data_IF_339000493356
#
_entry.id   IF_339000493356
#
_cell.length_a   1.000
_cell.length_b   1.000
_cell.length_c   1.000
_cell.angle_alpha   90.00
_cell.angle_beta   90.00
_cell.angle_gamma   90.00
#
_symmetry.space_group_name_H-M   'P 1'
#
loop_
_entity.id
_entity.type
_entity.pdbx_description
1 polymer ?
#
# COMPACT_ATOMS: atom_id res chain seq x y z
N UNK A 1 42.34 -11.14 74.52
CA UNK A 1 42.32 -9.99 75.69
C UNK A 1 41.45 -10.09 77.00
N UNK A 2 40.25 -9.80 76.96
CA UNK A 2 39.45 -10.15 78.02
C UNK A 2 39.69 -11.14 78.99
N UNK A 3 40.17 -12.64 78.50
CA UNK A 3 40.63 -13.84 79.11
C UNK A 3 41.50 -13.41 80.10
N UNK A 4 42.66 -12.32 79.40
CA UNK A 4 43.94 -11.87 79.99
C UNK A 4 43.76 -11.02 81.15
N UNK A 5 43.06 -9.95 80.87
CA UNK A 5 41.80 -9.19 82.22
C UNK A 5 41.87 -9.48 83.40
N UNK A 6 41.27 -10.43 83.24
CA UNK A 6 40.20 -11.44 84.08
C UNK A 6 41.54 -11.63 85.22
N UNK A 7 42.31 -12.16 84.86
CA UNK A 7 43.78 -12.58 85.34
C UNK A 7 44.63 -11.93 86.19
N UNK A 8 44.37 -10.55 85.82
CA UNK A 8 45.21 -9.76 86.51
C UNK A 8 44.71 -8.59 87.85
N UNK A 9 43.29 -8.99 88.25
CA UNK A 9 42.98 -8.62 89.53
C UNK A 9 42.15 -7.43 89.68
N UNK A 10 42.79 -6.29 90.30
CA UNK A 10 42.22 -4.67 90.04
C UNK A 10 42.75 -3.98 88.68
N UNK A 11 43.97 -4.36 89.07
CA UNK A 11 44.97 -3.56 87.75
C UNK A 11 44.58 -3.49 86.16
N UNK A 12 43.87 -5.04 86.25
CA UNK A 12 43.23 -5.33 84.97
C UNK A 12 41.77 -4.92 84.38
N UNK A 13 41.15 -4.40 85.37
CA UNK A 13 39.97 -3.79 85.21
C UNK A 13 39.93 -2.77 84.02
N UNK A 14 40.16 -1.73 84.04
CA UNK A 14 40.47 -1.12 83.06
C UNK A 14 40.18 -1.78 81.30
N UNK A 15 41.95 -2.71 81.40
CA UNK A 15 41.54 -3.32 80.01
C UNK A 15 40.90 -4.24 79.70
N UNK A 16 40.04 -4.79 80.63
CA UNK A 16 38.40 -5.75 80.60
C UNK A 16 37.71 -4.68 79.76
N UNK A 17 37.24 -3.76 80.66
CA UNK A 17 36.33 -2.97 79.98
C UNK A 17 36.38 -2.37 78.87
N UNK A 18 37.85 -2.35 78.33
CA UNK A 18 38.24 -1.82 76.99
C UNK A 18 38.33 -2.79 75.95
N UNK A 19 38.54 -3.85 76.25
CA UNK A 19 38.43 -5.12 75.34
C UNK A 19 37.14 -5.83 75.33
N UNK A 20 36.07 -5.44 75.98
CA UNK A 20 34.98 -5.61 75.77
C UNK A 20 34.07 -4.57 74.86
N UNK A 21 34.48 -3.54 75.40
CA UNK A 21 33.61 -2.24 73.98
C UNK A 21 34.94 -2.64 72.53
N UNK A 22 35.87 -2.96 72.86
CA UNK A 22 36.27 -3.46 71.32
C UNK A 22 35.66 -4.51 70.40
N UNK A 23 35.40 -5.66 71.12
CA UNK A 23 34.36 -6.66 71.06
C UNK A 23 32.88 -6.41 70.27
N UNK A 24 32.84 -5.61 71.14
CA UNK A 24 31.27 -4.75 71.31
C UNK A 24 31.20 -4.22 69.36
N UNK A 25 32.15 -3.17 70.10
CA UNK A 25 32.55 -2.35 68.36
C UNK A 25 33.03 -3.39 67.05
N UNK A 26 33.69 -4.62 67.07
CA UNK A 26 34.15 -5.30 66.23
C UNK A 26 32.84 -5.93 65.90
N UNK A 27 31.63 -6.67 66.88
CA UNK A 27 30.46 -7.70 66.35
C UNK A 27 29.66 -6.02 65.90
N UNK A 28 29.67 -4.65 66.15
CA UNK A 28 28.55 -3.74 65.13
C UNK A 28 28.71 -3.74 64.16
N UNK A 29 30.68 -3.33 64.13
CA UNK A 29 31.43 -3.74 62.35
C UNK A 29 31.04 -4.78 61.26
N UNK A 30 31.33 -6.10 61.77
CA UNK A 30 31.06 -7.40 61.54
C UNK A 30 29.36 -6.95 60.73
N UNK A 31 28.58 -6.82 61.76
CA UNK A 31 26.94 -6.47 61.73
C UNK A 31 26.77 -5.89 60.08
N UNK A 32 27.45 -4.56 60.44
CA UNK A 32 27.35 -3.46 59.28
C UNK A 32 27.83 -3.88 57.62
N UNK A 33 29.07 -4.73 58.17
CA UNK A 33 29.71 -5.11 56.78
C UNK A 33 28.44 -6.13 56.15
N UNK A 34 27.75 -7.51 57.04
CA UNK A 34 27.17 -8.24 56.48
C UNK A 34 25.90 -7.48 55.98
N UNK A 35 25.87 -6.39 55.84
CA UNK A 35 24.28 -5.79 56.03
C UNK A 35 24.95 -5.06 54.52
N UNK A 36 25.82 -4.49 54.45
CA UNK A 36 26.60 -4.05 52.99
C UNK A 36 26.65 -4.74 52.13
N UNK A 37 27.19 -6.48 52.67
CA UNK A 37 27.21 -7.01 51.93
C UNK A 37 25.84 -7.74 51.15
N UNK A 38 24.87 -7.89 51.43
CA UNK A 38 23.82 -8.03 51.15
C UNK A 38 22.82 -6.88 50.18
N UNK A 39 22.89 -5.61 50.80
CA UNK A 39 22.91 -4.41 50.03
C UNK A 39 23.93 -4.77 48.61
N UNK A 40 24.65 -4.62 48.08
CA UNK A 40 25.67 -5.23 46.82
C UNK A 40 25.10 -6.22 46.28
N UNK A 41 24.74 -7.17 47.06
CA UNK A 41 24.06 -8.81 46.15
C UNK A 41 22.97 -8.20 45.62
N UNK A 42 21.66 -7.48 46.43
CA UNK A 42 20.90 -7.13 45.82
C UNK A 42 20.57 -5.97 45.03
N UNK A 43 21.67 -5.06 44.69
CA UNK A 43 21.94 -3.67 43.90
C UNK A 43 22.64 -4.70 42.46
N UNK A 44 23.67 -5.76 42.97
CA UNK A 44 24.19 -6.42 41.68
C UNK A 44 22.82 -7.61 40.81
N UNK A 45 22.27 -8.10 41.83
CA UNK A 45 20.93 -8.55 40.78
C UNK A 45 20.12 -7.41 40.07
N UNK A 46 19.61 -6.51 40.98
CA UNK A 46 18.57 -5.54 40.40
C UNK A 46 19.17 -5.01 38.68
N UNK A 47 20.43 -4.72 39.36
CA UNK A 47 21.61 -4.33 38.14
C UNK A 47 21.80 -5.16 36.57
N UNK A 48 21.58 -6.85 36.86
CA UNK A 48 21.67 -7.35 36.01
C UNK A 48 20.30 -7.64 35.54
N UNK A 49 18.93 -7.82 35.88
CA UNK A 49 17.65 -7.34 35.90
C UNK A 49 17.10 -6.10 34.67
N UNK A 50 17.89 -5.38 35.12
CA UNK A 50 18.02 -3.84 34.29
C UNK A 50 18.25 -3.98 32.89
N UNK A 51 19.68 -4.64 32.80
CA UNK A 51 20.90 -4.65 31.94
C UNK A 51 19.66 -5.98 30.99
N UNK A 52 19.08 -6.96 31.34
CA UNK A 52 18.09 -7.91 30.53
C UNK A 52 16.89 -7.44 30.22
N UNK A 53 16.34 -6.64 31.16
CA UNK A 53 15.32 -5.88 30.11
C UNK A 53 15.77 -4.89 29.06
N UNK A 54 16.99 -4.15 29.60
CA UNK A 54 17.83 -2.98 28.36
C UNK A 54 18.02 -3.61 27.29
N UNK A 55 18.10 -4.84 26.95
CA UNK A 55 18.46 -5.97 26.02
C UNK A 55 17.14 -6.16 25.22
N UNK A 56 16.19 -6.40 25.69
CA UNK A 56 15.38 -6.73 25.24
C UNK A 56 14.72 -5.83 24.81
N UNK A 57 14.47 -4.66 25.12
CA UNK A 57 13.83 -3.40 25.07
C UNK A 57 14.57 -3.06 23.59
N UNK A 58 15.90 -3.07 23.51
CA UNK A 58 16.49 -3.25 22.34
C UNK A 58 16.34 -3.77 20.89
N UNK A 59 16.22 -5.29 21.36
CA UNK A 59 15.78 -6.30 20.13
C UNK A 59 14.45 -6.13 19.60
N UNK A 60 13.31 -5.19 20.33
CA UNK A 60 12.09 -5.36 20.52
C UNK A 60 12.01 -3.85 19.42
N UNK A 61 12.94 -2.67 19.55
CA UNK A 61 13.28 -1.41 19.28
C UNK A 61 13.55 -2.10 17.49
N UNK A 62 14.80 -2.48 17.59
CA UNK A 62 15.29 -3.01 15.70
C UNK A 62 13.99 -3.60 15.74
N UNK A 63 13.27 -4.73 16.03
CA UNK A 63 12.53 -5.65 15.47
C UNK A 63 11.30 -4.56 14.72
N UNK A 64 10.85 -3.55 15.67
CA UNK A 64 10.27 -2.63 15.35
C UNK A 64 10.56 -1.32 14.19
N UNK A 65 11.40 -1.40 14.12
CA UNK A 65 12.23 -0.55 13.22
C UNK A 65 12.04 -0.97 12.07
N UNK A 66 12.33 -2.38 11.86
CA UNK A 66 12.37 -3.40 10.41
C UNK A 66 10.94 -2.87 9.89
N UNK A 67 10.23 -3.55 10.99
CA UNK A 67 8.35 -3.38 10.55
C UNK A 67 8.02 -2.01 9.98
N UNK A 68 8.74 -0.68 10.36
CA UNK A 68 8.51 0.36 10.17
C UNK A 68 8.80 0.40 8.53
N UNK A 69 10.21 0.20 8.34
CA UNK A 69 10.69 0.24 6.97
C UNK A 69 10.13 -0.49 6.17
N UNK A 70 9.59 -1.97 6.29
CA UNK A 70 8.83 -2.77 5.70
C UNK A 70 7.59 -2.12 5.17
N UNK A 71 6.86 -1.38 6.13
CA UNK A 71 5.80 -0.80 5.63
C UNK A 71 5.67 0.96 4.82
N UNK A 72 6.82 1.53 5.04
CA UNK A 72 7.16 2.39 4.29
C UNK A 72 7.42 1.62 2.79
N UNK A 73 8.75 1.13 2.97
CA UNK A 73 8.90 0.32 1.31
C UNK A 73 7.18 -0.19 0.82
N UNK A 74 6.34 -0.67 1.59
CA UNK A 74 4.53 -1.12 0.82
C UNK A 74 4.05 0.34 0.52
N UNK A 75 4.31 0.97 1.10
CA UNK A 75 3.39 3.06 0.96
C UNK A 75 4.27 3.38 -0.20
N UNK A 76 5.83 2.99 -0.55
CA UNK A 76 6.17 3.87 -2.04
C UNK A 76 5.30 2.68 -3.07
N UNK A 77 5.35 1.67 -2.92
CA UNK A 77 4.90 0.69 -3.48
C UNK A 77 3.24 0.78 -4.49
N UNK A 78 2.77 1.66 -3.78
CA UNK A 78 1.27 1.55 -3.43
C UNK A 78 1.19 3.24 -4.20
N UNK A 79 2.19 4.04 -3.47
CA UNK A 79 2.38 5.04 -4.27
C UNK A 79 2.61 5.43 -5.72
N UNK A 80 3.28 4.26 -6.16
CA UNK A 80 4.01 4.11 -7.73
C UNK A 80 2.92 3.18 -8.73
N UNK A 81 1.75 2.72 -8.09
CA UNK A 81 0.85 2.07 -8.75
C UNK A 81 -0.30 3.12 -8.67
N UNK A 82 -0.47 3.81 -7.40
CA UNK A 82 -1.70 4.94 -7.46
C UNK A 82 -1.12 6.07 -8.68
N UNK A 83 0.01 6.10 -8.80
CA UNK A 83 0.42 7.29 -10.11
C UNK A 83 0.25 6.43 -11.79
N UNK A 84 0.47 5.45 -11.44
CA UNK A 84 0.33 4.16 -12.75
C UNK A 84 -0.99 4.25 -13.14
N UNK A 85 -2.10 3.87 -12.59
CA UNK A 85 -3.38 4.03 -12.39
C UNK A 85 -4.09 5.17 -12.69
N UNK A 86 -3.53 6.81 -11.70
CA UNK A 86 -4.21 8.00 -13.29
C UNK A 86 -3.70 8.20 -14.16
N UNK A 87 -2.36 7.57 -14.55
CA UNK A 87 -2.22 8.00 -15.70
C UNK A 87 -2.82 6.75 -17.20
N UNK A 88 -3.38 5.77 -16.55
CA UNK A 88 -3.92 4.99 -17.14
C UNK A 88 -5.89 5.76 -17.13
N UNK A 89 -5.93 6.55 -16.38
CA UNK A 89 -7.22 6.65 -16.41
C UNK A 89 -7.29 8.01 -17.12
N UNK A 90 -6.17 8.53 -17.34
CA UNK A 90 -6.13 9.66 -18.50
C UNK A 90 -6.13 9.11 -19.68
N UNK A 91 -4.91 8.03 -19.86
CA UNK A 91 -5.43 7.59 -21.25
C UNK A 91 -6.72 6.86 -21.70
N UNK A 92 -7.58 6.24 -20.93
CA UNK A 92 -8.96 6.11 -21.06
C UNK A 92 -10.12 7.37 -21.57
N UNK A 93 -9.66 8.06 -20.52
CA UNK A 93 -10.61 9.23 -20.83
C UNK A 93 -10.29 9.77 -22.07
N UNK A 94 -8.89 10.09 -22.76
CA UNK A 94 -8.61 10.25 -24.04
C UNK A 94 -9.36 9.37 -25.04
N UNK A 95 -9.02 8.01 -24.77
CA UNK A 95 -9.56 7.44 -25.86
C UNK A 95 -11.12 7.12 -25.77
N UNK A 96 -11.56 7.51 -24.68
CA UNK A 96 -13.27 7.48 -24.76
C UNK A 96 -13.44 8.55 -25.83
N UNK A 97 -13.22 10.13 -25.52
CA UNK A 97 -13.09 11.18 -26.23
C UNK A 97 -12.77 11.15 -28.26
N UNK A 98 -11.80 9.85 -28.19
CA UNK A 98 -11.60 10.20 -29.30
C UNK A 98 -12.89 8.78 -30.52
N UNK A 99 -13.63 8.17 -29.08
CA UNK A 99 -14.43 7.40 -29.55
C UNK A 99 -15.44 7.83 -29.96
N UNK A 100 -16.05 8.72 -29.14
CA UNK A 100 -17.27 9.68 -28.73
C UNK A 100 -16.90 10.35 -30.28
N UNK A 101 -15.90 10.76 -30.62
CA UNK A 101 -15.57 11.79 -31.94
C UNK A 101 -15.57 10.84 -33.14
N UNK A 102 -15.41 9.37 -33.18
CA UNK A 102 -15.68 8.91 -34.06
C UNK A 102 -17.06 8.24 -34.38
N UNK A 103 -17.76 8.05 -33.43
CA UNK A 103 -19.33 7.74 -33.13
C UNK A 103 -20.11 8.94 -34.09
N UNK A 104 -19.70 10.15 -34.07
CA UNK A 104 -20.52 11.20 -34.86
C UNK A 104 -19.87 11.14 -36.15
N UNK A 105 -18.45 10.90 -36.44
CA UNK A 105 -18.62 10.80 -38.01
C UNK A 105 -19.00 9.78 -38.73
N UNK A 106 -18.91 8.46 -38.07
CA UNK A 106 -19.56 7.37 -38.53
C UNK A 106 -21.36 7.45 -38.73
N UNK A 107 -21.93 8.74 -37.83
CA UNK A 107 -23.31 8.66 -37.92
C UNK A 107 -23.96 10.03 -38.92
N UNK A 108 -22.35 10.67 -38.72
CA UNK A 108 -22.64 11.71 -40.31
C UNK A 108 -22.49 10.76 -41.67
N UNK A 109 -21.58 9.82 -41.29
CA UNK A 109 -21.82 8.99 -42.85
C UNK A 109 -23.02 8.05 -43.12
N UNK A 110 -23.66 7.90 -42.09
CA UNK A 110 -25.06 6.97 -42.35
C UNK A 110 -25.68 8.07 -43.10
N UNK A 111 -26.00 9.15 -42.52
CA UNK A 111 -26.82 10.32 -43.03
C UNK A 111 -26.79 10.34 -44.15
N UNK A 112 -24.96 10.67 -45.19
CA UNK A 112 -24.92 10.30 -45.93
C UNK A 112 -25.13 9.81 -47.04
N UNK A 113 -25.35 7.75 -46.77
CA UNK A 113 -25.19 6.74 -47.40
C UNK A 113 -27.18 6.86 -47.48
N UNK A 114 -27.66 6.94 -46.35
CA UNK A 114 -29.14 7.45 -46.60
C UNK A 114 -29.93 8.14 -47.55
N UNK A 115 -29.09 9.66 -47.89
CA UNK A 115 -28.78 11.17 -48.97
C UNK A 115 -28.87 9.81 -50.30
N UNK A 116 -27.89 9.27 -50.54
CA UNK A 116 -27.22 8.60 -51.95
C UNK A 116 -28.80 7.32 -51.99
N UNK A 117 -29.08 6.47 -50.98
CA UNK A 117 -30.01 5.94 -50.98
C UNK A 117 -31.10 6.14 -51.52
N UNK A 118 -31.77 7.57 -51.28
CA UNK A 118 -32.81 8.06 -51.49
C UNK A 118 -32.79 8.06 -53.44
N UNK A 119 -31.78 8.91 -53.19
CA UNK A 119 -31.42 9.56 -54.48
C UNK A 119 -31.34 8.79 -55.85
N UNK A 120 -30.57 7.52 -55.20
CA UNK A 120 -30.81 5.80 -56.06
C UNK A 120 -32.19 5.12 -56.82
N UNK A 121 -33.29 5.58 -55.63
CA UNK A 121 -34.06 4.77 -55.42
C UNK A 121 -35.25 5.73 -56.89
N UNK A 122 -35.20 6.94 -56.62
CA UNK A 122 -35.58 8.11 -57.24
C UNK A 122 -35.52 7.55 -58.70
N UNK A 123 -33.24 7.50 -58.76
CA UNK A 123 -33.22 7.66 -60.22
C UNK A 123 -33.61 5.71 -61.14
N UNK A 124 -33.78 5.26 -59.87
CA UNK A 124 -34.22 3.48 -60.61
C UNK A 124 -35.46 3.65 -60.79
N UNK A 125 -36.99 4.54 -59.77
CA UNK A 125 -37.77 4.72 -60.42
C UNK A 125 -38.33 5.46 -61.50
N UNK A 126 -37.69 6.30 -62.24
CA UNK A 126 -37.54 7.75 -63.26
C UNK A 126 -36.56 6.68 -64.84
N UNK A 127 -35.95 5.67 -63.92
CA UNK A 127 -35.37 4.56 -65.25
C UNK A 127 -36.62 3.37 -65.53
N UNK A 128 -36.86 3.14 -64.50
CA UNK A 128 -38.41 2.13 -64.64
C UNK A 128 -39.36 2.97 -65.38
N UNK A 129 -39.30 4.00 -65.53
CA UNK A 129 -40.55 5.02 -66.25
C UNK A 129 -40.46 4.96 -67.57
N UNK A 130 -39.17 5.55 -67.73
CA UNK A 130 -38.74 5.37 -69.36
C UNK A 130 -38.25 4.58 -70.00
N UNK A 131 -37.86 3.12 -69.19
CA UNK A 131 -38.52 1.82 -70.14
C UNK A 131 -39.69 1.30 -70.44
N UNK A 132 -40.56 1.75 -69.55
CA UNK A 132 -42.13 2.10 -69.82
C UNK A 132 -42.32 2.25 -71.26
N UNK A 133 -42.36 3.93 -71.56
CA UNK A 133 -42.73 4.85 -72.53
C UNK A 133 -41.57 3.71 -73.64
N UNK A 134 -40.65 3.23 -73.76
CA UNK A 134 -39.80 2.76 -74.61
C UNK A 134 -40.25 1.55 -75.10
N UNK A 135 -41.08 1.15 -73.97
CA UNK A 135 -41.59 -0.28 -74.46
C UNK A 135 -42.90 0.08 -75.35
N UNK A 136 -43.76 1.35 -74.48
CA UNK A 136 -45.05 2.16 -75.53
C UNK A 136 -44.81 2.36 -77.14
N UNK A 137 -43.63 2.85 -77.31
CA UNK A 137 -43.10 3.50 -78.26
C UNK A 137 -42.55 2.47 -79.16
N UNK A 138 -42.51 1.32 -78.71
CA UNK A 138 -41.58 -0.45 -79.71
C UNK A 138 -42.99 -0.72 -80.05
N UNK A 139 -44.23 -0.84 -79.35
CA UNK A 139 -45.41 -0.96 -79.69
C UNK A 139 -46.13 -0.30 -80.53
N UNK A 140 -45.98 0.79 -80.55
CA UNK A 140 -46.71 1.65 -81.55
C UNK A 140 -45.83 1.88 -83.23
N UNK A 141 -44.52 1.80 -82.99
CA UNK A 141 -43.63 1.37 -84.32
C UNK A 141 -44.23 -0.08 -84.60
N UNK A 142 -44.06 -0.77 -84.06
CA UNK A 142 -44.57 -2.50 -84.76
C UNK A 142 -46.04 -2.60 -85.16
N UNK A 143 -47.18 -1.77 -84.28
CA UNK A 143 -48.35 -1.34 -84.99
C UNK A 143 -47.97 -0.55 -86.10
N UNK A 144 -47.46 0.45 -86.74
CA UNK A 144 -47.40 1.32 -87.89
C UNK A 144 -46.71 0.41 -88.63
N UNK A 145 -45.86 -0.33 -88.29
CA UNK A 145 -45.25 -1.26 -89.62
C UNK A 145 -46.50 -2.43 -89.62
N UNK A 146 -46.86 -3.02 -88.96
CA UNK A 146 -48.02 -4.60 -89.52
C UNK A 146 -48.89 -3.89 -90.52
N UNK A 147 -48.98 -2.50 -91.06
CA UNK A 147 -50.04 -2.12 -91.70
C UNK A 147 -49.31 -1.95 -93.12
N UNK A 148 -48.04 -1.71 -93.19
CA UNK A 148 -47.13 -2.07 -94.33
C UNK A 148 -47.06 -3.66 -94.84
N UNK A 149 -48.15 -4.01 -95.02
CA UNK A 149 -47.99 -5.51 -95.55
C UNK A 149 -47.79 -5.22 -97.18
N UNK A 150 -46.51 -6.21 -97.84
CA UNK A 150 -46.85 -6.13 -99.29
C UNK A 150 -47.58 -6.88 -99.28
N UNK A 151 -48.09 -6.58 -101.03
CA UNK A 151 -49.02 -7.88 -101.52
C UNK A 151 -48.19 -8.76 -102.40
#
# INVERSE_FOLDING_TARGET
AAIQAAMAGEAGRGFAVVADEVQRLAERSSNATKQIDALVKTIQSDTNEAISSMERSTTEVVSGAKLSQDAGTALEQIEAVSHQLADLITNISDAARQQAQAAVSTSDSMNVIQEITMQTSTGTNESAASIGRLLELANELRTSVSGFKLP
#
